data_IF_720676857291
#
_entry.id   IF_720676857291
#
_cell.length_a   1.000
_cell.length_b   1.000
_cell.length_c   1.000
_cell.angle_alpha   90.00
_cell.angle_beta   90.00
_cell.angle_gamma   90.00
#
_symmetry.space_group_name_H-M   'P 1'
#
loop_
_entity.id
_entity.type
_entity.pdbx_description
1 polymer ?
#
# COMPACT_ATOMS: atom_id res chain seq x y z
N UNK A 1 12.45 2.59 7.78
CA UNK A 1 12.64 4.44 7.33
C UNK A 1 12.21 4.88 8.46
N UNK A 2 12.75 6.15 9.02
CA UNK A 2 11.88 6.85 9.97
C UNK A 2 10.76 8.04 9.43
N UNK A 3 10.01 8.42 10.31
CA UNK A 3 9.27 9.40 9.60
C UNK A 3 9.56 10.76 9.33
N UNK A 4 9.34 11.28 8.25
CA UNK A 4 10.24 12.80 7.55
C UNK A 4 11.91 12.37 6.62
N UNK A 5 12.03 11.00 6.79
CA UNK A 5 13.31 10.63 6.21
C UNK A 5 13.12 10.41 4.79
N UNK A 6 13.63 11.28 3.52
CA UNK A 6 13.37 11.40 2.63
C UNK A 6 14.06 10.03 1.67
N UNK A 7 13.56 9.07 0.43
CA UNK A 7 14.66 8.27 0.07
C UNK A 7 13.67 8.62 -1.43
N UNK A 8 14.61 7.38 -2.14
CA UNK A 8 14.10 7.61 -3.85
C UNK A 8 13.71 6.26 -3.77
N UNK A 9 12.67 5.60 -4.41
CA UNK A 9 12.55 3.89 -4.32
C UNK A 9 11.59 4.03 -5.71
N UNK A 10 11.84 2.60 -6.40
CA UNK A 10 10.79 2.20 -7.47
C UNK A 10 9.25 2.19 -7.19
N UNK A 11 8.57 2.91 -7.94
CA UNK A 11 6.99 2.59 -7.77
C UNK A 11 6.46 1.49 -8.74
N UNK A 12 5.56 1.24 -7.70
CA UNK A 12 4.41 0.01 -8.51
C UNK A 12 3.44 0.62 -8.42
N UNK A 13 2.25 0.99 -9.82
CA UNK A 13 0.92 1.93 -9.82
C UNK A 13 0.03 0.43 -9.93
N UNK A 14 -0.36 0.49 -9.04
CA UNK A 14 -2.10 -0.62 -8.93
C UNK A 14 -3.24 0.08 -9.35
N UNK A 15 -4.12 -0.93 -9.66
CA UNK A 15 -4.88 -0.34 -10.59
C UNK A 15 -5.79 -0.31 -10.16
N UNK A 16 -6.79 -2.34 -9.41
CA UNK A 16 -7.44 -2.31 -8.69
C UNK A 16 -7.57 -2.36 -7.27
N UNK A 17 -6.14 -1.99 -6.81
CA UNK A 17 -5.94 -2.20 -5.20
C UNK A 17 -5.42 -0.88 -4.27
N UNK A 18 -5.64 -0.73 -3.27
CA UNK A 18 -5.01 0.49 -2.57
C UNK A 18 -4.26 -0.87 -1.41
N UNK A 19 -2.77 -0.48 -1.55
CA UNK A 19 -2.96 -0.84 -0.02
C UNK A 19 -2.15 -0.62 1.36
N UNK A 20 -2.70 -0.67 2.23
CA UNK A 20 -2.40 0.23 3.62
C UNK A 20 -1.35 -0.44 4.61
N UNK A 21 -0.81 -0.19 5.40
CA UNK A 21 -0.40 -0.41 6.01
C UNK A 21 -0.38 -1.37 6.85
N UNK A 22 0.38 -2.54 7.22
CA UNK A 22 0.03 -3.61 8.37
C UNK A 22 -0.68 -4.83 6.90
N UNK A 23 -1.30 -4.40 5.60
CA UNK A 23 -1.06 -5.46 4.58
C UNK A 23 -0.87 -6.05 4.05
N UNK A 24 -1.23 -7.55 4.37
CA UNK A 24 -0.23 -8.15 3.67
C UNK A 24 -0.86 -9.00 2.02
N UNK A 25 -0.38 -8.53 1.30
CA UNK A 25 -1.74 -9.24 -0.17
C UNK A 25 -0.67 -9.66 -1.61
N UNK A 26 -1.01 -10.36 -1.70
CA UNK A 26 -0.55 -10.87 -3.20
C UNK A 26 -0.35 -10.12 -4.16
N UNK A 27 0.27 -9.70 -5.32
CA UNK A 27 0.41 -9.05 -6.19
C UNK A 27 0.70 -9.96 -7.71
N UNK A 28 -0.14 -9.78 -8.90
CA UNK A 28 -0.05 -10.43 -9.83
C UNK A 28 0.20 -9.31 -11.00
N UNK A 29 1.46 -9.11 -11.52
CA UNK A 29 1.83 -8.04 -11.95
C UNK A 29 2.87 -8.60 -13.46
N UNK A 30 2.01 -8.57 -14.44
CA UNK A 30 2.34 -8.17 -15.92
C UNK A 30 2.95 -7.12 -16.70
N UNK A 31 3.18 -5.70 -16.54
CA UNK A 31 3.76 -4.94 -17.37
C UNK A 31 5.36 -5.36 -16.82
N UNK A 32 6.09 -4.81 -18.11
CA UNK A 32 7.19 -4.70 -18.36
C UNK A 32 8.10 -3.84 -17.33
N UNK A 33 7.47 -2.57 -17.48
CA UNK A 33 8.30 -1.74 -16.18
C UNK A 33 7.73 -1.88 -15.18
N UNK A 34 7.02 -2.15 -14.79
CA UNK A 34 6.48 -2.87 -13.37
C UNK A 34 6.96 -3.98 -12.89
N UNK A 35 7.96 -5.18 -13.77
CA UNK A 35 8.44 -6.79 -13.41
C UNK A 35 10.05 -5.40 -13.14
N UNK A 36 10.24 -4.70 -14.33
CA UNK A 36 11.82 -4.07 -13.72
C UNK A 36 11.82 -3.20 -12.65
N UNK A 37 10.47 -2.52 -12.21
CA UNK A 37 10.90 -1.82 -11.05
C UNK A 37 10.68 -3.39 -9.42
N UNK A 38 9.80 -4.02 -9.73
CA UNK A 38 10.25 -4.99 -8.37
C UNK A 38 11.34 -5.39 -8.82
N UNK A 39 12.08 -6.31 -9.88
CA UNK A 39 13.54 -6.67 -9.48
C UNK A 39 14.79 -5.38 -8.92
N UNK A 40 14.36 -4.16 -9.38
CA UNK A 40 15.32 -2.98 -8.62
C UNK A 40 14.90 -3.11 -7.62
N UNK A 41 13.73 -2.79 -6.75
CA UNK A 41 13.42 -3.33 -5.51
C UNK A 41 13.99 -4.32 -4.54
N UNK A 42 14.19 -5.37 -5.51
CA UNK A 42 14.51 -6.53 -4.86
C UNK A 42 16.23 -6.35 -4.83
N UNK A 43 16.62 -6.10 -5.42
CA UNK A 43 18.31 -5.50 -5.24
C UNK A 43 18.75 -4.37 -4.10
N UNK A 44 17.89 -3.11 -4.12
CA UNK A 44 17.99 -1.99 -3.78
C UNK A 44 17.50 -2.16 -1.62
N UNK A 45 17.39 -3.33 -1.33
CA UNK A 45 16.54 -3.61 -0.07
C UNK A 45 15.45 -3.60 0.55
N UNK A 46 14.42 -4.66 -0.59
CA UNK A 46 13.30 -4.54 -0.71
C UNK A 46 12.05 -3.96 -0.46
N UNK A 47 12.21 -2.59 -0.27
CA UNK A 47 10.92 -1.72 -0.52
C UNK A 47 10.89 -1.61 -1.90
N UNK A 48 9.38 -1.28 -1.66
CA UNK A 48 8.56 -0.46 -3.13
C UNK A 48 7.93 0.41 -2.75
N UNK A 49 7.69 1.48 -3.60
CA UNK A 49 6.42 2.57 -3.51
C UNK A 49 5.01 2.20 -4.23
N UNK A 50 4.18 1.77 -2.89
CA UNK A 50 2.70 1.16 -4.03
C UNK A 50 2.05 2.58 -3.86
N UNK A 51 1.18 2.64 -5.58
CA UNK A 51 0.53 4.02 -5.39
C UNK A 51 -0.65 3.32 -6.69
N UNK A 52 -1.40 4.20 -6.13
CA UNK A 52 -3.26 3.40 -6.97
C UNK A 52 -3.01 4.92 -7.99
N UNK A 53 -3.46 4.41 -9.11
CA UNK A 53 -3.78 5.09 -10.35
C UNK A 53 -5.15 5.81 -10.66
N UNK A 54 -5.22 7.16 -10.86
CA UNK A 54 -6.04 7.84 -10.63
C UNK A 54 -7.70 7.39 -12.10
N UNK A 55 -6.81 6.64 -13.26
CA UNK A 55 -7.63 5.80 -14.30
C UNK A 55 -7.41 4.17 -14.46
N UNK A 56 -8.17 3.63 -14.06
CA UNK A 56 -8.12 2.62 -14.41
C UNK A 56 -7.99 1.64 -15.55
N UNK A 57 -8.67 2.66 -16.56
CA UNK A 57 -8.15 2.40 -17.63
C UNK A 57 -6.61 2.43 -18.54
N UNK A 58 -5.47 3.14 -17.68
CA UNK A 58 -4.59 3.62 -18.23
C UNK A 58 -3.34 2.10 -18.50
N UNK A 59 -3.00 1.42 -19.65
CA UNK A 59 -1.98 0.73 -19.77
C UNK A 59 -0.86 1.09 -19.08
N UNK A 60 -0.09 2.25 -19.59
CA UNK A 60 0.69 2.96 -19.24
C UNK A 60 0.74 4.42 -18.56
N UNK A 61 0.67 4.70 -17.22
CA UNK A 61 0.26 5.59 -16.75
C UNK A 61 1.12 6.67 -16.54
N UNK A 62 1.05 8.19 -17.39
CA UNK A 62 1.86 8.80 -16.75
C UNK A 62 2.38 9.37 -15.73
N UNK A 63 3.16 9.64 -14.86
CA UNK A 63 3.38 10.41 -13.64
C UNK A 63 1.96 11.20 -13.24
N UNK A 64 1.20 11.91 -13.88
CA UNK A 64 0.07 12.84 -13.77
C UNK A 64 -1.11 11.77 -13.46
N UNK A 65 -0.90 10.82 -13.99
CA UNK A 65 -1.94 9.96 -13.74
C UNK A 65 -1.94 9.28 -12.48
N UNK A 66 -1.05 8.79 -11.53
CA UNK A 66 -0.98 8.03 -10.70
C UNK A 66 -1.09 9.15 -9.41
N UNK A 67 -1.78 8.56 -8.12
CA UNK A 67 -1.75 9.38 -6.78
C UNK A 67 -0.48 9.46 -6.72
N UNK A 68 -0.22 10.93 -5.83
CA UNK A 68 0.96 11.05 -4.89
C UNK A 68 0.70 10.63 -3.89
N UNK A 69 -0.13 10.29 -3.07
CA UNK A 69 0.27 9.53 -1.81
C UNK A 69 -0.35 8.53 -1.86
N UNK A 70 0.49 7.11 -1.01
CA UNK A 70 0.71 6.00 -1.45
C UNK A 70 1.33 5.07 -0.20
N UNK A 71 1.67 3.87 -0.31
CA UNK A 71 2.03 2.92 0.97
C UNK A 71 3.66 2.46 0.40
N UNK A 72 4.99 2.88 1.11
CA UNK A 72 5.84 1.53 1.38
C UNK A 72 5.71 0.70 1.61
N UNK A 73 6.10 -0.19 1.10
CA UNK A 73 5.61 -1.72 1.23
C UNK A 73 6.99 -2.35 1.15
N UNK A 74 7.29 -3.56 1.53
CA UNK A 74 8.44 -4.59 1.83
C UNK A 74 7.68 -6.02 0.67
N UNK A 75 8.54 -5.81 0.01
CA UNK A 75 8.55 -7.23 -0.76
C UNK A 75 8.78 -8.47 0.43
N UNK A 76 8.08 -9.54 0.55
CA UNK A 76 8.54 -10.51 1.02
C UNK A 76 8.94 -11.80 0.04
N UNK A 77 8.31 -11.83 -0.94
CA UNK A 77 8.68 -13.27 -1.52
C UNK A 77 7.99 -12.31 -3.18
N UNK A 78 8.56 -13.27 -4.14
CA UNK A 78 8.49 -12.88 -5.64
C UNK A 78 9.48 -13.93 -6.21
N UNK A 79 7.85 -14.48 -7.09
CA UNK A 79 7.75 -15.55 -7.94
C UNK A 79 7.31 -15.38 -9.48
N UNK A 80 8.62 -15.68 -10.55
CA UNK A 80 8.26 -15.63 -11.97
C UNK A 80 7.26 -16.96 -12.11
N UNK A 81 6.21 -16.79 -13.04
CA UNK A 81 5.47 -17.88 -13.22
C UNK A 81 5.93 -17.92 -14.86
N UNK A 82 5.19 -19.19 -15.79
CA UNK A 82 6.22 -19.84 -16.89
C UNK A 82 5.85 -18.72 -18.17
N UNK A 83 3.74 -18.02 -17.82
CA UNK A 83 3.45 -17.69 -18.72
C UNK A 83 4.23 -15.66 -18.61
N UNK A 84 5.20 -15.08 -18.17
CA UNK A 84 6.25 -14.52 -17.93
C UNK A 84 5.50 -13.17 -17.04
N UNK A 85 4.30 -13.67 -16.22
CA UNK A 85 4.00 -12.98 -15.32
C UNK A 85 5.04 -12.76 -13.78
N UNK A 86 4.88 -11.91 -12.88
CA UNK A 86 5.92 -12.10 -11.62
C UNK A 86 4.34 -11.47 -11.05
N UNK A 87 4.28 -13.05 -9.39
CA UNK A 87 3.50 -12.88 -8.36
C UNK A 87 4.55 -12.34 -7.52
N UNK A 88 3.92 -11.76 -6.65
CA UNK A 88 4.63 -10.89 -5.54
C UNK A 88 3.95 -10.68 -4.04
N UNK A 89 4.58 -11.17 -3.13
CA UNK A 89 3.68 -10.84 -1.87
C UNK A 89 4.24 -9.50 -1.47
N UNK A 90 3.36 -9.06 -1.09
CA UNK A 90 3.87 -7.86 -0.52
C UNK A 90 3.31 -7.25 1.14
N UNK A 91 3.91 -6.49 1.54
CA UNK A 91 3.85 -5.78 3.19
C UNK A 91 3.42 -4.53 3.26
N UNK A 92 2.27 -3.58 3.68
CA UNK A 92 2.74 -2.55 3.96
C UNK A 92 3.09 -1.96 4.88
N UNK A 93 4.01 -0.80 5.22
CA UNK A 93 4.88 -0.72 6.43
C UNK A 93 3.55 0.87 6.57
N UNK A 94 4.46 1.69 5.69
CA UNK A 94 3.96 3.31 6.46
C UNK A 94 3.14 3.98 4.64
N UNK A 95 2.35 5.10 5.56
CA UNK A 95 2.01 6.18 4.12
C UNK A 95 2.96 7.18 3.81
N UNK A 96 3.21 7.07 2.94
CA UNK A 96 4.46 8.51 2.22
C UNK A 96 3.87 9.26 1.06
N UNK A 97 4.20 9.94 0.89
CA UNK A 97 3.68 11.07 -0.69
C UNK A 97 4.96 11.03 -0.93
N UNK A 98 4.74 10.89 -2.45
CA UNK A 98 5.20 11.52 -3.50
C UNK A 98 6.00 13.40 -3.72
N UNK A 99 7.22 13.39 -3.18
CA UNK A 99 7.69 14.46 -3.81
C UNK A 99 7.71 14.73 -5.46
N UNK A 100 8.36 13.80 -5.87
CA UNK A 100 8.66 13.67 -7.45
C UNK A 100 9.11 12.46 -7.87
N UNK A 101 8.01 12.24 -8.95
CA UNK A 101 8.19 11.25 -10.33
C UNK A 101 9.55 11.40 -10.94
N UNK A 102 10.29 10.85 -11.26
CA UNK A 102 11.45 10.40 -11.77
C UNK A 102 10.65 9.28 -12.93
N UNK A 103 10.65 9.39 -14.01
CA UNK A 103 10.44 8.60 -15.28
C UNK A 103 11.61 7.86 -15.52
N UNK A 104 12.16 6.86 -15.69
CA UNK A 104 13.00 6.52 -16.21
C UNK A 104 12.45 5.42 -17.83
N UNK A 105 13.56 5.52 -18.59
CA UNK A 105 12.94 4.21 -19.51
C UNK A 105 12.78 3.09 -19.46
N UNK A 106 12.87 2.63 -18.25
CA UNK A 106 12.61 1.06 -17.90
C UNK A 106 11.49 0.91 -16.74
N UNK A 107 11.79 1.87 -15.88
CA UNK A 107 10.46 1.75 -14.45
C UNK A 107 10.29 3.71 -13.88
N UNK A 108 9.33 3.36 -13.13
CA UNK A 108 9.42 4.74 -12.24
C UNK A 108 10.41 5.07 -11.05
N UNK A 109 10.64 5.67 -10.51
CA UNK A 109 11.60 6.23 -9.52
C UNK A 109 10.34 7.20 -8.85
N UNK A 110 10.63 7.42 -7.53
CA UNK A 110 9.87 8.59 -6.62
C UNK A 110 10.73 8.98 -5.51
N UNK A 111 11.21 9.92 -5.47
CA UNK A 111 11.18 11.17 -4.31
C UNK A 111 10.20 10.72 -3.20
N UNK A 112 10.23 10.02 -2.23
CA UNK A 112 9.17 9.53 -1.27
C UNK A 112 9.40 10.64 0.35
N UNK A 113 8.47 10.75 0.78
CA UNK A 113 8.80 11.36 2.21
C UNK A 113 7.72 10.63 3.00
N UNK A 114 8.02 9.88 3.74
CA UNK A 114 7.23 8.83 5.13
C UNK A 114 6.39 10.24 5.48
N UNK A 115 4.91 9.83 5.82
CA UNK A 115 3.80 10.53 6.48
C UNK A 115 4.18 9.67 8.33
N UNK A 116 3.98 10.78 9.04
CA UNK A 116 3.70 10.31 10.43
C UNK A 116 2.45 10.23 10.55
N UNK A 117 1.92 9.30 11.36
CA UNK A 117 0.53 9.59 11.99
C UNK A 117 0.25 10.74 12.79
N UNK A 118 -1.02 11.16 12.83
CA UNK A 118 -0.75 12.22 13.88
C UNK A 118 -1.40 12.39 14.83
N UNK A 119 -1.03 12.29 15.97
CA UNK A 119 -1.59 12.02 17.32
C UNK A 119 -3.03 13.04 17.20
N UNK A 120 -4.59 12.66 17.39
CA UNK A 120 -5.19 13.16 17.55
C UNK A 120 -5.43 13.31 19.02
N UNK A 121 -6.45 14.02 19.46
CA UNK A 121 -7.21 14.20 20.74
C UNK A 121 -7.43 12.95 21.43
N UNK A 122 -6.72 12.59 22.46
CA UNK A 122 -6.98 10.80 22.40
C UNK A 122 -8.59 10.68 23.05
N UNK A 123 -9.41 11.10 24.08
CA UNK A 123 -10.68 11.32 24.05
C UNK A 123 -11.35 10.97 23.06
N UNK A 124 -11.61 12.45 21.69
CA UNK A 124 -12.09 12.06 20.57
C UNK A 124 -11.57 10.96 19.88
N UNK A 125 -10.58 10.78 19.62
CA UNK A 125 -9.84 9.55 18.97
C UNK A 125 -10.61 8.11 19.41
N UNK A 126 -10.56 7.54 21.17
CA UNK A 126 -11.16 6.26 21.84
C UNK A 126 -12.42 7.02 21.32
N UNK A 127 -13.38 7.96 21.41
CA UNK A 127 -14.88 7.77 20.99
C UNK A 127 -15.04 7.52 19.42
N UNK A 128 -14.31 8.03 18.58
CA UNK A 128 -14.62 7.69 17.34
C UNK A 128 -13.95 6.23 16.78
N UNK A 129 -13.08 5.56 17.59
CA UNK A 129 -12.93 4.07 17.65
C UNK A 129 -13.98 3.14 18.06
N UNK A 130 -14.57 3.75 18.98
CA UNK A 130 -15.80 2.84 19.48
C UNK A 130 -16.80 3.34 18.47
N UNK A 131 -16.97 4.40 18.29
CA UNK A 131 -18.45 4.56 17.15
C UNK A 131 -18.52 3.46 15.86
N UNK A 132 -17.02 3.67 15.18
CA UNK A 132 -16.68 2.59 14.21
C UNK A 132 -16.71 1.11 14.52
N UNK A 133 -16.08 0.51 15.57
CA UNK A 133 -16.56 -0.46 15.84
C UNK A 133 -17.96 -1.14 16.49
N UNK A 134 -18.43 -0.41 16.69
CA UNK A 134 -20.08 -0.17 16.71
C UNK A 134 -20.84 -0.68 15.22
N UNK A 135 -20.48 0.29 14.49
CA UNK A 135 -20.79 0.12 13.21
C UNK A 135 -20.83 -0.82 12.61
N UNK A 136 -19.44 -1.14 12.59
CA UNK A 136 -18.63 -2.29 12.05
C UNK A 136 -19.38 -3.95 12.56
N UNK A 137 -19.87 -4.07 13.68
CA UNK A 137 -20.54 -4.97 14.52
C UNK A 137 -21.60 -4.85 13.87
N UNK A 138 -22.34 -4.38 13.88
CA UNK A 138 -24.19 -3.54 12.42
C UNK A 138 -23.83 -4.21 11.32
N UNK A 139 -22.56 -3.64 10.89
CA UNK A 139 -22.55 -4.29 9.52
C UNK A 139 -21.89 -5.78 9.03
N UNK A 140 -21.35 -6.50 10.09
CA UNK A 140 -21.09 -7.95 10.48
C UNK A 140 -22.09 -8.73 9.94
N UNK A 141 -22.65 -8.62 11.78
CA UNK A 141 -24.58 -8.52 11.27
C UNK A 141 -25.11 -8.59 10.32
N UNK A 142 -25.01 -7.65 9.40
CA UNK A 142 -26.04 -7.55 8.25
C UNK A 142 -25.31 -9.02 6.66
N UNK A 143 -24.18 -8.46 6.94
CA UNK A 143 -23.23 -8.70 6.32
C UNK A 143 -22.88 -10.74 6.14
N UNK A 144 -23.27 -11.70 6.16
CA UNK A 144 -23.02 -13.16 6.51
C UNK A 144 -21.25 -13.70 5.61
N UNK A 145 -20.64 -12.74 4.83
CA UNK A 145 -19.73 -12.91 3.96
C UNK A 145 -18.32 -12.88 5.04
N UNK A 146 -18.75 -11.73 6.34
CA UNK A 146 -17.55 -11.55 6.80
C UNK A 146 -17.67 -12.55 8.52
N UNK A 147 -16.86 -13.73 8.83
CA UNK A 147 -17.24 -14.29 10.38
C UNK A 147 -16.71 -13.41 11.33
N UNK A 148 -17.64 -13.70 12.45
CA UNK A 148 -17.89 -13.08 13.24
C UNK A 148 -16.13 -12.90 14.28
N UNK A 149 -15.76 -13.71 14.00
CA UNK A 149 -14.01 -13.82 14.96
C UNK A 149 -13.37 -12.79 14.18
N UNK A 150 -13.60 -12.21 13.62
CA UNK A 150 -12.71 -10.80 12.78
C UNK A 150 -13.24 -9.75 14.01
N UNK A 151 -14.32 -9.86 14.55
CA UNK A 151 -14.84 -8.97 15.62
C UNK A 151 -13.40 -8.77 17.05
N UNK A 152 -13.50 -9.72 17.75
CA UNK A 152 -12.47 -10.77 18.45
C UNK A 152 -11.10 -9.85 18.46
N UNK A 153 -10.55 -10.22 17.00
CA UNK A 153 -9.18 -10.00 16.85
C UNK A 153 -9.47 -8.02 16.76
N UNK A 154 -10.41 -7.49 16.09
CA UNK A 154 -10.28 -5.71 16.37
C UNK A 154 -10.69 -5.14 17.36
N UNK A 155 -10.80 -6.17 18.64
CA UNK A 155 -11.03 -5.17 19.96
C UNK A 155 -10.04 -6.00 20.54
N UNK A 156 -8.35 -6.17 20.29
CA UNK A 156 -7.21 -6.09 20.24
C UNK A 156 -6.47 -5.29 20.32
N UNK A 157 -7.13 -4.52 19.39
CA UNK A 157 -5.66 -3.31 18.64
C UNK A 157 -5.86 -1.92 19.46
N UNK A 158 -5.01 -1.66 20.15
CA UNK A 158 -5.05 -0.68 21.10
C UNK A 158 -4.26 0.54 20.63
N UNK A 159 -3.64 0.43 18.92
CA UNK A 159 -3.11 1.81 18.44
C UNK A 159 -4.43 1.52 17.00
N UNK A 160 -5.02 3.08 17.29
CA UNK A 160 -5.98 3.35 16.50
C UNK A 160 -5.42 3.74 14.66
N UNK A 161 -4.17 4.15 14.78
CA UNK A 161 -3.04 3.93 13.62
C UNK A 161 -2.62 5.65 13.68
#
# INVERSE_FOLDING_TARGET
MIPGSGATLPVLPLRDVVVFPHMVIPLFVGRKKSIKALERAMEAGKQIMLTSQKSASEDDPTPDLINTVGTVANILQLLKLPDGTVKVLVEGEHRATVERYKETEEYFLADVVLLASESGDELETEALTRSVLSTFDQYVKLNMKIPPEILTSLAGIDDPG
#
